data_IF_343986725817
#
_entry.id   IF_343986725817
#
_cell.length_a   1.000
_cell.length_b   1.000
_cell.length_c   1.000
_cell.angle_alpha   90.00
_cell.angle_beta   90.00
_cell.angle_gamma   90.00
#
_symmetry.space_group_name_H-M   'P 1'
#
loop_
_entity.id
_entity.type
_entity.pdbx_description
1 polymer ?
#
# COMPACT_ATOMS: atom_id res chain seq x y z
N UNK A 1 -22.37 -9.66 -21.07
CA UNK A 1 -22.26 -9.86 -22.11
C UNK A 1 -22.20 -7.94 -22.73
N UNK A 2 -21.21 -7.84 -23.12
CA UNK A 2 -20.39 -6.66 -23.40
C UNK A 2 -21.39 -6.32 -24.70
N UNK A 3 -22.22 -5.02 -24.80
CA UNK A 3 -22.81 -4.69 -25.69
C UNK A 3 -22.19 -4.25 -27.57
N UNK A 4 -22.44 -5.14 -28.36
CA UNK A 4 -21.70 -4.59 -29.55
C UNK A 4 -21.96 -3.51 -30.00
N UNK A 5 -21.43 -2.54 -29.67
CA UNK A 5 -21.39 -0.72 -30.50
C UNK A 5 -22.06 -0.99 -31.99
N UNK A 6 -23.59 -0.68 -32.26
CA UNK A 6 -24.32 -0.44 -33.14
C UNK A 6 -23.77 0.36 -34.21
N UNK A 7 -22.71 0.54 -34.48
CA UNK A 7 -21.63 1.20 -35.30
C UNK A 7 -21.20 0.05 -36.15
N UNK A 8 -21.15 -1.01 -37.07
CA UNK A 8 -20.36 -2.01 -37.48
C UNK A 8 -19.91 -0.74 -38.93
N UNK A 9 -18.71 -0.67 -39.19
CA UNK A 9 -18.32 0.33 -40.56
C UNK A 9 -18.19 -0.64 -41.73
N UNK A 10 -18.72 -1.81 -41.55
CA UNK A 10 -18.83 -2.73 -42.83
C UNK A 10 -20.38 -2.82 -42.85
N UNK A 11 -21.01 -2.11 -43.75
CA UNK A 11 -22.36 -2.45 -44.08
C UNK A 11 -21.95 -2.41 -45.79
N UNK A 12 -22.49 -3.39 -46.28
CA UNK A 12 -22.77 -3.99 -47.70
C UNK A 12 -23.91 -3.35 -47.94
N UNK A 13 -23.24 -2.53 -49.31
CA UNK A 13 -24.90 -2.11 -50.23
C UNK A 13 -25.89 -2.72 -49.66
N UNK A 14 -27.11 -2.24 -50.21
CA UNK A 14 -28.57 -2.67 -50.79
C UNK A 14 -28.25 -3.46 -51.73
N UNK A 15 -29.19 -4.70 -51.46
CA UNK A 15 -29.16 -5.36 -52.66
C UNK A 15 -27.96 -6.37 -52.97
N UNK A 16 -26.72 -5.76 -52.58
CA UNK A 16 -25.73 -6.61 -53.20
C UNK A 16 -25.46 -7.66 -53.17
N UNK A 17 -26.08 -8.76 -52.46
CA UNK A 17 -26.32 -10.37 -52.28
C UNK A 17 -27.12 -10.48 -53.39
N UNK A 18 -28.19 -10.32 -53.59
CA UNK A 18 -29.10 -10.82 -54.57
C UNK A 18 -28.47 -10.39 -55.80
N UNK A 19 -28.11 -9.09 -56.17
CA UNK A 19 -27.65 -8.65 -57.71
C UNK A 19 -26.79 -9.55 -57.93
N UNK A 20 -25.24 -9.65 -56.87
CA UNK A 20 -24.00 -10.55 -56.89
C UNK A 20 -24.19 -12.07 -57.33
N UNK A 21 -25.52 -12.50 -57.21
CA UNK A 21 -25.38 -13.63 -57.06
C UNK A 21 -26.18 -14.00 -58.55
N UNK A 22 -27.36 -12.91 -59.30
CA UNK A 22 -27.60 -12.98 -60.38
C UNK A 22 -26.41 -13.01 -61.17
N UNK A 23 -25.65 -11.67 -61.17
CA UNK A 23 -24.86 -11.30 -61.83
C UNK A 23 -23.81 -12.82 -62.10
N UNK A 24 -23.33 -13.22 -60.63
CA UNK A 24 -22.11 -14.49 -60.52
C UNK A 24 -22.84 -15.66 -61.58
N UNK A 25 -24.29 -15.61 -61.59
CA UNK A 25 -25.00 -17.14 -62.37
C UNK A 25 -24.86 -16.63 -63.69
N UNK A 26 -24.85 -15.39 -63.94
CA UNK A 26 -25.04 -15.00 -65.54
C UNK A 26 -23.73 -15.38 -65.84
N UNK A 27 -22.58 -14.74 -65.31
CA UNK A 27 -21.36 -14.90 -66.04
C UNK A 27 -20.96 -16.64 -66.23
N UNK A 28 -21.45 -17.46 -65.29
CA UNK A 28 -21.12 -18.64 -65.01
C UNK A 28 -21.92 -19.48 -66.24
N UNK A 29 -23.12 -19.17 -66.61
CA UNK A 29 -24.43 -19.47 -67.24
C UNK A 29 -24.06 -18.92 -68.94
N UNK A 30 -23.74 -17.85 -69.45
CA UNK A 30 -23.55 -17.43 -70.47
C UNK A 30 -22.05 -17.56 -71.27
N UNK A 31 -21.12 -17.79 -70.48
CA UNK A 31 -19.82 -18.32 -70.76
C UNK A 31 -19.31 -19.25 -70.28
N UNK A 32 -19.43 -20.37 -71.00
CA UNK A 32 -18.68 -21.94 -70.31
C UNK A 32 -17.10 -21.50 -70.32
N UNK A 33 -16.69 -22.45 -69.70
CA UNK A 33 -15.38 -22.17 -68.65
C UNK A 33 -14.41 -20.53 -69.57
N UNK A 34 -13.94 -19.59 -68.75
CA UNK A 34 -13.27 -19.07 -69.72
C UNK A 34 -12.03 -18.73 -68.76
N UNK A 35 -12.20 -19.86 -67.72
CA UNK A 35 -10.81 -20.17 -67.12
C UNK A 35 -10.06 -20.69 -68.27
N UNK A 36 -8.86 -20.46 -68.87
CA UNK A 36 -7.78 -20.80 -69.32
C UNK A 36 -7.53 -21.71 -68.30
N UNK A 37 -7.15 -22.67 -68.64
CA UNK A 37 -6.38 -24.19 -68.22
C UNK A 37 -5.01 -23.59 -68.07
N UNK A 38 -4.16 -22.49 -68.50
CA UNK A 38 -3.37 -21.44 -67.71
C UNK A 38 -3.58 -20.88 -66.80
N UNK A 39 -4.64 -20.45 -66.41
CA UNK A 39 -4.72 -19.15 -65.63
C UNK A 39 -4.90 -20.05 -63.86
N UNK A 40 -4.79 -21.65 -64.18
CA UNK A 40 -5.25 -22.05 -62.28
C UNK A 40 -4.04 -21.79 -61.25
N UNK A 41 -3.97 -21.42 -60.16
CA UNK A 41 -3.36 -21.36 -59.18
C UNK A 41 -2.18 -22.83 -59.47
N UNK A 42 -1.10 -22.63 -59.93
CA UNK A 42 -0.14 -23.72 -60.02
C UNK A 42 0.62 -23.61 -58.90
N UNK A 43 0.98 -25.08 -58.18
CA UNK A 43 1.73 -25.18 -57.07
C UNK A 43 3.18 -24.75 -56.99
N UNK A 44 4.30 -24.13 -56.34
CA UNK A 44 5.18 -24.57 -56.72
C UNK A 44 5.49 -26.16 -57.04
N UNK A 45 6.55 -26.61 -58.28
CA UNK A 45 7.28 -27.70 -57.75
C UNK A 45 7.78 -28.24 -56.62
N UNK A 46 7.66 -29.31 -56.47
CA UNK A 46 7.88 -30.07 -55.08
C UNK A 46 7.11 -29.74 -54.24
N UNK A 47 5.89 -28.94 -54.01
CA UNK A 47 4.72 -28.77 -52.98
C UNK A 47 4.39 -29.60 -52.30
N UNK A 48 4.44 -30.32 -52.51
CA UNK A 48 3.67 -31.82 -51.79
C UNK A 48 4.73 -32.85 -51.38
N UNK A 49 5.89 -32.46 -52.13
CA UNK A 49 6.90 -33.54 -51.64
C UNK A 49 7.42 -33.34 -50.75
N UNK A 50 7.86 -31.59 -50.55
CA UNK A 50 8.55 -31.53 -49.16
C UNK A 50 7.02 -30.90 -48.26
N UNK A 51 5.93 -30.58 -48.64
CA UNK A 51 5.30 -30.74 -47.46
C UNK A 51 4.78 -31.21 -46.02
N UNK A 52 5.06 -32.85 -46.45
CA UNK A 52 5.42 -33.95 -44.96
C UNK A 52 6.97 -33.41 -44.03
N UNK A 53 7.70 -33.40 -44.84
CA UNK A 53 9.39 -32.74 -44.03
C UNK A 53 8.56 -31.50 -43.41
N UNK A 54 8.16 -30.05 -44.30
CA UNK A 54 8.49 -29.20 -43.81
C UNK A 54 7.28 -28.96 -41.92
N UNK A 55 5.95 -29.73 -42.24
CA UNK A 55 5.19 -30.06 -40.80
C UNK A 55 5.73 -30.72 -39.61
N UNK A 56 6.57 -31.98 -40.34
CA UNK A 56 7.08 -32.38 -38.95
C UNK A 56 8.16 -31.90 -38.58
N UNK A 57 9.17 -31.15 -39.86
CA UNK A 57 10.41 -29.68 -39.28
C UNK A 57 9.63 -29.10 -37.91
N UNK A 58 8.37 -28.46 -38.37
CA UNK A 58 8.15 -27.18 -37.84
C UNK A 58 7.37 -28.18 -36.11
N UNK A 59 6.54 -29.44 -36.04
CA UNK A 59 6.29 -30.05 -34.87
C UNK A 59 7.63 -30.27 -34.36
N UNK A 60 8.84 -30.60 -34.55
CA UNK A 60 9.97 -30.66 -34.07
C UNK A 60 10.73 -29.87 -33.76
N UNK A 61 9.98 -28.35 -33.59
CA UNK A 61 10.60 -27.26 -32.49
C UNK A 61 10.62 -27.40 -31.40
N UNK A 62 11.87 -26.81 -30.45
CA UNK A 62 11.71 -27.00 -28.74
C UNK A 62 10.57 -26.83 -28.40
N UNK A 63 9.92 -27.71 -27.65
CA UNK A 63 8.87 -27.59 -26.66
C UNK A 63 8.75 -26.56 -25.97
N UNK A 64 7.91 -25.84 -26.23
CA UNK A 64 7.69 -24.62 -25.21
C UNK A 64 7.80 -25.04 -24.07
N UNK A 65 8.15 -24.96 -23.11
CA UNK A 65 7.97 -25.47 -21.40
C UNK A 65 7.18 -24.32 -20.73
N UNK A 66 5.54 -25.05 -21.22
CA UNK A 66 4.27 -25.09 -20.85
C UNK A 66 4.14 -24.90 -19.35
N UNK A 67 4.25 -23.71 -18.80
CA UNK A 67 3.77 -23.39 -17.26
C UNK A 67 2.25 -23.91 -16.47
N UNK A 68 2.11 -24.90 -16.60
CA UNK A 68 1.12 -25.38 -15.63
C UNK A 68 0.12 -24.18 -15.04
N UNK A 69 -0.73 -23.78 -14.88
CA UNK A 69 -1.01 -22.70 -13.81
C UNK A 69 -2.32 -23.41 -12.65
N UNK A 70 -1.74 -23.73 -11.73
CA UNK A 70 -2.13 -24.54 -11.45
C UNK A 70 -3.59 -23.66 -9.95
N UNK A 71 -4.80 -24.00 -9.90
CA UNK A 71 -5.65 -22.85 -8.98
C UNK A 71 -5.36 -23.44 -7.49
N UNK A 72 -4.38 -22.71 -6.58
CA UNK A 72 -3.89 -23.26 -5.40
C UNK A 72 -4.96 -23.05 -4.33
N UNK A 73 -6.51 -22.59 -4.60
CA UNK A 73 -7.76 -22.03 -3.70
C UNK A 73 -7.95 -22.40 -2.58
N UNK A 74 -7.22 -23.98 -2.02
CA UNK A 74 -7.56 -24.47 -0.73
C UNK A 74 -6.47 -23.39 0.43
N UNK A 75 -5.04 -22.99 -0.41
CA UNK A 75 -4.16 -22.73 0.26
C UNK A 75 -4.18 -21.37 1.31
N UNK A 76 -5.58 -20.91 -0.26
CA UNK A 76 -5.53 -18.94 -0.07
C UNK A 76 -5.98 -18.80 1.48
N UNK A 77 -7.27 -19.44 1.98
CA UNK A 77 -7.53 -19.38 3.10
C UNK A 77 -6.64 -19.59 4.40
N UNK A 78 -5.43 -20.76 3.98
CA UNK A 78 -4.47 -21.09 5.10
C UNK A 78 -3.56 -19.71 5.50
N UNK A 79 -3.00 -19.08 4.06
CA UNK A 79 -2.60 -18.47 3.71
C UNK A 79 -2.57 -16.49 4.37
N UNK A 80 -3.97 -16.86 3.96
CA UNK A 80 -5.01 -15.76 5.05
C UNK A 80 -5.09 -15.53 6.29
N UNK A 81 -5.16 -16.62 6.99
CA UNK A 81 -5.09 -17.03 8.37
C UNK A 81 -3.95 -16.61 8.71
N UNK A 82 -2.37 -17.51 8.17
CA UNK A 82 -1.01 -17.08 8.75
C UNK A 82 -0.88 -15.50 8.20
N UNK A 83 -1.48 -14.90 7.35
CA UNK A 83 -1.25 -13.31 7.23
C UNK A 83 -2.02 -12.68 8.54
N UNK A 84 -2.96 -13.00 8.58
CA UNK A 84 -3.91 -12.33 9.90
C UNK A 84 -3.26 -12.67 11.41
N UNK A 85 -2.42 -13.68 11.48
CA UNK A 85 -1.71 -13.96 12.85
C UNK A 85 -0.48 -13.14 12.89
N UNK A 86 0.48 -12.98 11.87
CA UNK A 86 1.09 -12.17 11.41
C UNK A 86 0.79 -10.80 12.33
N UNK A 87 -0.34 -9.77 11.05
CA UNK A 87 -0.46 -8.88 11.30
C UNK A 87 -1.04 -8.62 13.01
N UNK A 88 -1.68 -9.63 13.34
CA UNK A 88 -2.09 -9.43 14.68
C UNK A 88 -0.90 -9.44 15.58
N UNK A 89 -0.15 -10.48 15.79
CA UNK A 89 1.70 -10.27 16.47
C UNK A 89 2.11 -9.28 16.05
N UNK A 90 1.80 -8.32 14.89
CA UNK A 90 2.93 -6.93 15.12
C UNK A 90 1.81 -5.88 15.25
N UNK A 91 0.51 -6.17 15.59
CA UNK A 91 -0.26 -4.84 15.99
C UNK A 91 0.03 -5.31 17.78
N UNK A 92 0.10 -6.26 18.48
CA UNK A 92 0.67 -6.51 19.64
C UNK A 92 2.05 -5.72 20.17
N UNK A 93 2.72 -5.93 19.01
CA UNK A 93 4.27 -5.68 19.07
C UNK A 93 4.36 -4.48 19.71
N UNK A 94 3.56 -3.62 18.26
CA UNK A 94 3.43 -1.81 17.81
C UNK A 94 2.71 -1.37 19.25
N UNK A 95 1.38 -1.51 19.97
CA UNK A 95 0.55 -1.51 21.21
C UNK A 95 1.66 -1.78 22.37
N UNK A 96 2.66 -1.78 22.27
CA UNK A 96 3.67 -1.98 23.95
C UNK A 96 3.25 -1.07 24.56
N UNK A 97 2.42 -0.89 25.57
CA UNK A 97 2.95 0.50 26.74
C UNK A 97 3.70 0.65 26.76
N UNK A 98 3.81 2.31 26.58
CA UNK A 98 5.05 3.02 27.22
C UNK A 98 5.24 2.37 28.93
N UNK A 99 6.41 1.78 29.61
CA UNK A 99 6.14 1.83 30.42
C UNK A 99 6.33 3.27 31.40
N UNK A 100 4.77 3.64 31.63
CA UNK A 100 5.03 4.64 32.34
C UNK A 100 5.85 5.46 33.56
N UNK A 101 6.99 5.69 33.73
CA UNK A 101 7.59 5.33 34.93
C UNK A 101 7.67 6.55 35.91
N UNK A 102 8.02 6.55 37.04
CA UNK A 102 8.14 7.49 37.81
C UNK A 102 8.94 8.60 37.76
N UNK A 103 9.53 8.87 36.79
CA UNK A 103 10.27 10.13 35.82
C UNK A 103 9.04 11.04 35.15
N UNK A 104 8.06 10.11 34.55
CA UNK A 104 7.47 10.63 33.73
C UNK A 104 5.93 11.69 34.52
N UNK A 105 6.01 11.04 35.74
CA UNK A 105 4.91 11.65 36.59
C UNK A 105 5.42 12.94 37.42
N UNK A 106 6.77 13.04 38.10
CA UNK A 106 7.91 13.71 38.34
C UNK A 106 8.18 15.11 37.29
N UNK A 107 8.19 14.86 35.98
CA UNK A 107 8.23 15.74 34.75
C UNK A 107 6.90 16.78 34.39
N UNK A 108 5.61 15.80 34.27
CA UNK A 108 4.73 16.36 34.59
C UNK A 108 3.78 17.17 35.80
N UNK A 109 4.24 16.89 36.86
CA UNK A 109 4.15 17.85 38.00
C UNK A 109 4.67 18.74 38.15
N UNK A 110 6.13 19.00 38.37
CA UNK A 110 6.78 20.12 37.64
C UNK A 110 6.31 20.87 36.41
N UNK A 111 5.75 20.50 35.07
CA UNK A 111 5.25 21.36 34.29
C UNK A 111 4.09 21.80 34.99
N UNK A 112 3.05 21.05 35.32
CA UNK A 112 2.02 21.56 35.94
C UNK A 112 2.01 22.82 36.90
N UNK A 113 2.86 22.56 38.23
CA UNK A 113 3.62 23.32 38.97
C UNK A 113 3.88 25.10 38.55
N UNK A 114 4.61 24.33 37.07
CA UNK A 114 4.91 26.05 36.70
C UNK A 114 3.55 26.82 35.82
N UNK A 115 2.66 25.77 35.09
CA UNK A 115 1.45 26.53 34.31
C UNK A 115 0.60 26.74 35.46
N UNK A 116 1.06 26.14 36.44
CA UNK A 116 -0.17 26.95 37.66
C UNK A 116 0.19 27.70 38.66
N UNK A 117 1.07 27.94 39.04
CA UNK A 117 2.02 29.38 39.37
C UNK A 117 1.78 30.14 38.81
N UNK A 118 1.64 31.61 38.86
CA UNK A 118 1.31 33.06 38.41
C UNK A 118 2.32 33.72 37.31
N UNK A 119 3.74 32.91 36.69
CA UNK A 119 4.48 33.43 35.93
C UNK A 119 4.19 33.66 34.97
N UNK A 120 3.09 32.42 34.18
CA UNK A 120 2.44 32.37 32.78
C UNK A 120 3.29 32.16 31.77
N UNK A 121 4.70 31.70 31.75
CA UNK A 121 5.67 31.38 31.01
C UNK A 121 5.55 30.04 31.20
N UNK A 122 6.07 29.13 29.77
CA UNK A 122 6.24 28.17 29.68
C UNK A 122 7.77 27.80 29.77
N UNK A 123 7.81 26.36 30.55
CA UNK A 123 8.85 26.20 30.47
C UNK A 123 10.28 26.52 28.74
N UNK A 124 9.74 26.60 27.95
CA UNK A 124 10.50 27.20 26.50
C UNK A 124 10.76 28.84 26.81
N UNK A 125 9.85 29.77 27.28
CA UNK A 125 9.74 31.24 27.76
C UNK A 125 10.56 31.23 28.11
N UNK A 126 10.78 30.80 29.48
CA UNK A 126 11.87 30.71 30.94
C UNK A 126 13.07 30.45 30.15
N UNK A 127 13.50 29.32 29.29
CA UNK A 127 14.96 29.05 29.00
C UNK A 127 15.23 30.14 27.71
N UNK A 128 14.42 30.81 27.54
CA UNK A 128 14.39 32.17 25.93
C UNK A 128 14.88 33.36 27.14
N UNK A 129 14.18 33.45 28.49
CA UNK A 129 14.07 34.84 29.15
C UNK A 129 15.78 34.39 30.33
N UNK A 130 16.02 33.43 30.56
CA UNK A 130 17.31 33.71 31.63
C UNK A 130 18.20 33.62 30.72
N UNK A 131 19.14 34.61 30.75
CA UNK A 131 20.34 34.61 30.12
C UNK A 131 21.36 33.68 30.72
N UNK A 132 21.75 32.68 30.37
CA UNK A 132 22.39 31.67 30.58
C UNK A 132 24.13 32.22 30.56
N UNK A 133 24.04 33.15 29.37
CA UNK A 133 25.76 33.71 29.29
C UNK A 133 26.15 34.48 30.20
N UNK A 134 24.73 35.54 30.94
CA UNK A 134 25.41 36.61 31.65
C UNK A 134 25.40 36.05 33.21
N UNK A 135 25.17 34.45 33.40
CA UNK A 135 24.42 33.92 35.28
C UNK A 135 25.75 33.53 35.43
N UNK A 136 26.50 33.98 36.31
CA UNK A 136 27.92 33.82 36.94
C UNK A 136 27.76 32.86 38.09
N UNK A 137 28.37 32.03 38.36
CA UNK A 137 28.08 31.01 39.27
C UNK A 137 27.89 31.56 40.84
N UNK A 138 28.69 32.71 40.69
CA UNK A 138 27.80 33.20 42.04
C UNK A 138 27.25 33.58 42.38
N UNK A 139 26.16 34.59 41.58
CA UNK A 139 25.09 34.89 41.68
C UNK A 139 23.98 33.91 42.06
N UNK A 140 24.18 32.60 41.42
CA UNK A 140 23.25 31.63 42.09
C UNK A 140 23.71 31.25 43.39
N UNK A 141 24.45 31.03 43.70
CA UNK A 141 25.16 30.38 45.14
C UNK A 141 25.03 31.79 46.13
N UNK A 142 24.60 33.26 45.54
CA UNK A 142 24.53 34.73 46.77
C UNK A 142 22.80 34.33 46.97
N UNK A 143 22.06 34.29 45.91
CA UNK A 143 20.77 33.84 46.43
C UNK A 143 20.48 32.44 46.63
N UNK A 144 21.53 31.72 47.70
CA UNK A 144 21.21 30.77 48.70
C UNK A 144 20.02 30.37 48.99
N UNK A 145 19.21 29.15 48.66
CA UNK A 145 18.34 28.72 49.22
C UNK A 145 18.40 28.73 50.85
N UNK A 146 17.93 29.71 51.63
CA UNK A 146 17.96 29.70 53.04
C UNK A 146 17.18 28.61 54.03
N UNK A 147 17.81 27.50 54.54
CA UNK A 147 17.24 26.45 54.80
C UNK A 147 16.16 26.80 55.56
N UNK A 148 16.02 27.99 56.68
CA UNK A 148 15.10 28.03 57.52
C UNK A 148 13.65 28.55 56.45
N UNK A 149 13.59 29.39 55.16
CA UNK A 149 12.70 29.53 54.38
C UNK A 149 12.41 28.20 53.55
N UNK A 150 13.03 27.41 53.29
CA UNK A 150 12.74 26.14 52.72
C UNK A 150 11.93 25.14 53.79
N UNK A 151 12.10 25.64 55.04
CA UNK A 151 11.54 24.67 55.95
C UNK A 151 10.31 25.09 56.40
N UNK A 152 10.06 26.66 56.03
CA UNK A 152 8.44 27.21 56.63
C UNK A 152 7.94 26.98 54.86
N UNK A 153 8.24 26.93 53.87
CA UNK A 153 7.54 26.81 53.02
C UNK A 153 7.24 24.95 52.86
N UNK A 154 8.24 24.44 52.98
CA UNK A 154 7.92 22.70 52.96
C UNK A 154 6.49 23.34 54.22
N UNK A 155 6.64 22.99 55.00
CA UNK A 155 5.81 23.46 56.27
C UNK A 155 4.33 23.57 55.53
N UNK A 156 4.26 24.78 55.41
CA UNK A 156 3.31 25.39 54.77
C UNK A 156 2.61 24.61 53.82
N UNK A 157 3.41 24.10 52.98
CA UNK A 157 2.56 23.26 52.02
C UNK A 157 3.22 21.82 52.02
N UNK A 158 3.13 21.31 52.89
CA UNK A 158 2.87 19.77 53.20
C UNK A 158 1.51 19.03 53.43
N UNK A 159 0.95 19.71 54.28
CA UNK A 159 -0.31 19.43 54.56
C UNK A 159 -1.03 18.76 53.72
N UNK A 160 -0.80 18.63 52.45
CA UNK A 160 -1.80 18.10 51.37
C UNK A 160 -1.28 16.44 51.46
N UNK A 161 0.31 16.04 51.81
CA UNK A 161 0.58 15.24 51.88
C UNK A 161 0.70 14.33 53.07
N UNK A 162 -0.13 14.95 54.46
CA UNK A 162 -0.38 13.81 55.05
C UNK A 162 -1.52 13.09 54.87
N UNK A 163 -2.75 13.41 53.87
CA UNK A 163 -3.45 12.79 54.12
C UNK A 163 -3.67 11.55 52.83
N UNK A 164 -2.40 11.63 52.03
CA UNK A 164 -1.70 10.44 51.30
C UNK A 164 -0.88 9.14 51.88
N UNK A 165 -0.54 9.44 53.10
CA UNK A 165 -0.09 8.76 54.78
C UNK A 165 -0.90 7.97 54.81
N UNK A 166 -1.69 6.87 54.08
CA UNK A 166 -2.38 5.58 53.89
C UNK A 166 -1.30 4.88 55.49
N UNK A 167 -1.68 5.13 56.43
CA UNK A 167 -2.17 4.42 57.80
C UNK A 167 -1.58 2.74 57.30
N UNK A 168 -0.52 2.18 57.10
CA UNK A 168 -0.44 0.79 56.66
C UNK A 168 -0.70 0.24 58.35
N UNK A 169 -1.58 0.23 58.89
CA UNK A 169 -2.20 -0.70 59.84
C UNK A 169 -2.55 -1.84 59.30
N UNK A 170 -1.93 -2.80 59.38
CA UNK A 170 -2.27 -4.19 59.54
C UNK A 170 -2.42 -4.95 57.60
#
# INVERSE_FOLDING_TARGET
>A
MKELNNKNPFKTPEDYFEDFTGQLMGQISEEGPRIQESEGFKVPDGYFDDLHSNIENKLAGPQVKVIPLHRYRKYYFAAAAVAAAVVLYLRVQWNAPQEVRFEDLANSDIEKYFETNEFGLSTMEIAEVIPVDELEISDILENRLNEENVIDYLNNNTDEFEELNLNTDE
#
